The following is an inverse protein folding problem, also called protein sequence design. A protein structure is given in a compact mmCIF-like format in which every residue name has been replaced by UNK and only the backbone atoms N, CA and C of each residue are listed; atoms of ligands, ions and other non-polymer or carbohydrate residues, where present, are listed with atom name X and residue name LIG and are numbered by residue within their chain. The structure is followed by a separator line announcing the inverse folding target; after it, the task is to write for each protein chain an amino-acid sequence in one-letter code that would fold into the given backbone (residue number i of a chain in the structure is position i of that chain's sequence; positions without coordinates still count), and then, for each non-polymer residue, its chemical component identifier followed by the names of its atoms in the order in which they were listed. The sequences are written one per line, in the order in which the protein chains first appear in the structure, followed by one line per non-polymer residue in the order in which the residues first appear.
data_IF_932036679478
#
_entry.id   IF_932036679478
#
_cell.length_a   1.000
_cell.length_b   1.000
_cell.length_c   1.000
_cell.angle_alpha   90.00
_cell.angle_beta   90.00
_cell.angle_gamma   90.00
#
_symmetry.space_group_name_H-M   'P 1'
#
loop_
_entity.id
_entity.type
_entity.pdbx_description
1 polymer ?
#
# COMPACT_ATOMS: atom_id res chain seq x y z
N UNK A 1 16.10 -31.05 -9.21
CA UNK A 1 14.66 -30.11 -9.61
C UNK A 1 15.63 -29.04 -9.50
N UNK A 2 15.65 -27.62 -10.74
CA UNK A 2 16.24 -27.01 -10.26
C UNK A 2 14.83 -25.44 -10.43
N UNK A 3 15.36 -24.37 -10.21
CA UNK A 3 14.59 -23.44 -10.18
C UNK A 3 13.12 -22.94 -10.95
N UNK A 4 13.60 -23.70 -12.19
CA UNK A 4 12.63 -23.23 -13.60
C UNK A 4 12.11 -24.51 -14.00
N UNK A 5 12.88 -25.56 -13.28
CA UNK A 5 11.36 -26.99 -13.25
C UNK A 5 10.39 -26.76 -12.14
N UNK A 6 10.78 -26.29 -10.62
CA UNK A 6 9.29 -25.77 -9.47
C UNK A 6 9.17 -24.93 -10.02
N UNK A 7 9.11 -23.99 -10.63
CA UNK A 7 8.36 -23.10 -11.22
C UNK A 7 6.82 -23.80 -11.95
N UNK A 8 7.69 -24.18 -13.43
CA UNK A 8 6.55 -25.24 -14.14
C UNK A 8 5.76 -26.10 -13.25
N UNK A 9 6.65 -26.71 -12.55
CA UNK A 9 5.68 -27.80 -12.38
C UNK A 9 4.38 -27.23 -11.23
N UNK A 10 4.79 -26.02 -10.19
CA UNK A 10 3.53 -25.12 -9.65
C UNK A 10 2.65 -23.99 -10.49
N UNK A 11 2.89 -24.10 -11.41
CA UNK A 11 2.60 -23.09 -12.13
C UNK A 11 0.89 -23.18 -12.75
N UNK A 12 0.46 -24.69 -12.54
CA UNK A 12 -0.88 -24.90 -12.72
C UNK A 12 -1.78 -24.86 -11.27
N UNK A 13 -1.09 -24.98 -10.30
CA UNK A 13 -1.72 -24.53 -9.09
C UNK A 13 -1.77 -23.02 -8.81
N UNK A 14 -0.80 -22.38 -9.22
CA UNK A 14 -0.82 -21.20 -8.92
C UNK A 14 -1.81 -20.01 -9.85
N UNK A 15 -2.12 -20.85 -11.05
CA UNK A 15 -3.39 -20.57 -11.98
C UNK A 15 -4.71 -20.53 -11.11
N UNK A 16 -4.76 -21.48 -10.67
CA UNK A 16 -6.32 -22.05 -10.31
C UNK A 16 -6.34 -21.47 -8.67
N UNK A 17 -4.88 -20.52 -8.13
CA UNK A 17 -5.15 -19.48 -6.91
C UNK A 17 -5.56 -18.67 -6.91
N UNK A 18 -4.70 -18.27 -8.46
CA UNK A 18 -4.74 -16.69 -8.80
C UNK A 18 -6.60 -16.54 -9.48
N UNK A 19 -6.91 -17.18 -10.12
CA UNK A 19 -8.36 -17.49 -10.55
C UNK A 19 -9.34 -17.44 -9.89
N UNK A 20 -9.12 -18.39 -8.57
CA UNK A 20 -9.89 -17.69 -7.22
C UNK A 20 -9.61 -16.57 -6.45
N UNK A 21 -8.82 -15.99 -6.55
CA UNK A 21 -8.34 -15.00 -5.92
C UNK A 21 -9.09 -13.75 -7.27
N UNK A 22 -9.19 -14.00 -8.04
CA UNK A 22 -9.81 -12.96 -8.69
C UNK A 22 -11.17 -12.99 -8.78
N UNK A 23 -11.83 -14.25 -8.55
CA UNK A 23 -13.65 -14.76 -8.31
C UNK A 23 -13.99 -14.02 -6.48
N UNK A 24 -12.75 -13.36 -5.52
CA UNK A 24 -13.03 -13.10 -4.07
C UNK A 24 -12.82 -11.65 -4.04
N UNK A 25 -11.47 -11.37 -4.95
CA UNK A 25 -11.10 -10.19 -4.79
C UNK A 25 -12.36 -9.24 -5.00
N UNK A 26 -12.11 -7.99 -3.39
CA UNK A 26 -13.54 -6.79 -3.57
C UNK A 26 -12.73 -5.42 -4.36
N UNK A 27 -13.09 -5.52 -5.28
CA UNK A 27 -12.67 -3.83 -5.38
C UNK A 27 -12.62 -3.02 -4.83
N UNK A 28 -11.82 -1.75 -4.21
CA UNK A 28 -12.35 -0.82 -3.55
C UNK A 28 -11.50 0.61 -4.12
N UNK A 29 -11.39 1.90 -3.95
CA UNK A 29 -10.21 2.88 -4.12
C UNK A 29 -9.92 3.80 -3.16
N UNK A 30 -8.96 4.09 -3.07
CA UNK A 30 -8.16 4.68 -2.08
C UNK A 30 -9.24 6.30 -2.00
N UNK A 31 -9.81 6.75 -2.60
CA UNK A 31 -9.99 8.20 -2.83
C UNK A 31 -11.58 7.94 -2.26
N UNK A 32 -12.06 6.77 -2.05
CA UNK A 32 -13.19 6.55 -1.17
C UNK A 32 -13.30 6.75 0.21
N UNK A 33 -11.54 6.39 0.87
CA UNK A 33 -11.48 6.13 2.23
C UNK A 33 -11.08 7.26 2.85
N UNK A 34 -10.46 7.90 2.42
CA UNK A 34 -10.02 9.42 2.44
C UNK A 34 -10.73 10.69 2.95
N UNK A 35 -10.88 10.96 3.87
CA UNK A 35 -11.77 12.40 4.42
C UNK A 35 -11.12 13.71 3.62
N UNK A 36 -10.84 13.81 2.29
CA UNK A 36 -10.86 14.73 1.41
C UNK A 36 -10.98 16.43 2.12
N UNK A 37 -12.10 16.35 1.97
CA UNK A 37 -12.83 17.68 2.77
C UNK A 37 -11.98 17.85 4.36
N UNK A 38 -11.28 17.98 4.58
CA UNK A 38 -10.44 18.25 5.81
C UNK A 38 -9.18 18.86 5.64
N UNK A 39 -8.60 18.64 4.46
CA UNK A 39 -7.39 19.18 3.48
C UNK A 39 -7.25 20.49 3.84
N UNK A 40 -6.37 20.58 4.29
CA UNK A 40 -5.66 21.84 4.37
C UNK A 40 -4.23 22.65 3.88
N UNK A 41 -4.18 23.56 3.34
CA UNK A 41 -3.30 24.37 2.69
C UNK A 41 -1.89 24.37 3.83
N UNK A 42 -0.67 23.37 3.33
CA UNK A 42 0.60 23.37 3.85
C UNK A 42 1.37 25.18 4.26
N UNK A 43 1.02 25.68 5.43
CA UNK A 43 1.74 26.98 4.71
C UNK A 43 3.23 26.90 4.82
N UNK A 44 4.11 27.56 4.10
CA UNK A 44 5.77 27.18 4.10
C UNK A 44 6.48 27.66 5.06
N UNK A 45 7.18 26.87 5.57
CA UNK A 45 8.03 26.86 6.65
C UNK A 45 7.34 26.52 8.00
N UNK A 46 5.71 26.00 7.80
CA UNK A 46 5.21 25.80 9.17
C UNK A 46 5.71 24.13 9.65
N UNK A 47 6.44 24.10 10.77
CA UNK A 47 6.58 22.88 10.84
C UNK A 47 5.70 22.20 11.41
N UNK A 48 5.34 21.01 11.33
CA UNK A 48 4.13 19.91 11.72
C UNK A 48 4.35 19.94 13.57
N UNK A 49 2.91 19.93 14.03
CA UNK A 49 2.71 19.61 15.63
C UNK A 49 1.90 18.36 15.56
N UNK A 50 2.04 17.46 16.74
CA UNK A 50 0.64 16.70 16.78
C UNK A 50 -0.83 17.10 16.81
N UNK A 51 -1.03 18.01 17.36
CA UNK A 51 -1.70 19.03 17.15
C UNK A 51 -2.18 19.63 16.11
N UNK A 52 -1.74 19.16 15.19
CA UNK A 52 -2.18 19.61 13.94
C UNK A 52 -3.05 18.63 12.73
N UNK A 53 -3.42 17.98 13.61
CA UNK A 53 -3.55 16.11 13.04
C UNK A 53 -5.34 16.61 13.30
N UNK A 54 -5.84 15.59 12.12
CA UNK A 54 -7.67 15.85 12.26
C UNK A 54 -8.13 14.74 11.86
N UNK A 55 -8.53 14.11 12.84
CA UNK A 55 -8.89 12.94 12.68
C UNK A 55 -10.78 12.99 12.97
N UNK A 56 -11.26 14.23 12.74
CA UNK A 56 -12.82 14.52 12.71
C UNK A 56 -13.61 14.49 13.77
N UNK A 57 -13.43 14.66 15.09
CA UNK A 57 -14.31 14.70 15.70
C UNK A 57 -13.62 14.57 17.24
N UNK A 58 -13.78 15.00 18.22
CA UNK A 58 -13.23 14.96 19.75
C UNK A 58 -11.45 14.93 19.91
N UNK A 59 -11.34 15.17 20.79
CA UNK A 59 -9.55 15.46 21.47
C UNK A 59 -9.07 14.28 21.21
N UNK A 60 -9.02 13.58 19.70
CA UNK A 60 -8.46 12.51 19.30
C UNK A 60 -7.48 12.75 18.98
N UNK A 61 -6.57 12.41 20.03
CA UNK A 61 -5.45 12.10 20.01
C UNK A 61 -4.51 10.83 19.89
N UNK A 62 -3.34 10.44 18.98
CA UNK A 62 -2.53 8.76 18.54
C UNK A 62 -1.25 8.98 19.53
N UNK A 63 -1.09 8.26 19.98
CA UNK A 63 0.43 7.86 21.04
C UNK A 63 1.03 8.21 19.69
N UNK A 64 2.63 8.38 20.21
CA UNK A 64 3.96 8.82 19.56
C UNK A 64 4.35 7.78 18.87
N UNK A 65 4.21 6.33 19.66
CA UNK A 65 4.40 4.93 19.08
C UNK A 65 3.25 4.46 17.65
N UNK A 66 2.52 4.88 18.10
CA UNK A 66 1.45 4.55 16.93
C UNK A 66 2.08 5.45 15.70
N UNK A 67 1.76 6.93 15.48
CA UNK A 67 1.99 7.70 15.03
C UNK A 67 3.49 6.71 14.26
N UNK A 68 4.67 6.62 14.72
CA UNK A 68 5.74 5.49 14.10
C UNK A 68 5.42 4.60 13.74
N UNK A 69 4.92 3.63 14.00
CA UNK A 69 4.27 2.33 13.15
C UNK A 69 3.59 2.89 12.28
N UNK A 70 2.45 3.89 11.74
CA UNK A 70 1.92 4.66 10.71
C UNK A 70 3.06 4.87 10.17
N UNK A 71 3.97 5.54 10.23
CA UNK A 71 5.02 6.30 9.08
C UNK A 71 5.99 4.68 8.87
N UNK A 72 6.43 4.08 9.50
CA UNK A 72 7.24 3.07 9.03
C UNK A 72 6.60 1.88 8.35
N UNK A 73 5.06 2.41 8.02
CA UNK A 73 4.45 1.17 7.60
C UNK A 73 4.32 1.83 6.02
N UNK A 74 3.82 3.41 5.87
CA UNK A 74 3.84 3.75 4.92
C UNK A 74 4.97 3.45 3.85
N UNK A 75 6.18 3.67 4.35
CA UNK A 75 7.59 3.54 4.17
C UNK A 75 7.91 2.03 3.15
N UNK A 76 7.37 1.32 3.86
CA UNK A 76 7.10 -0.30 3.53
C UNK A 76 6.58 -0.27 1.92
N UNK A 77 5.41 0.44 2.37
CA UNK A 77 4.39 0.06 1.36
C UNK A 77 4.87 0.86 0.17
N UNK A 78 5.29 1.98 0.29
CA UNK A 78 6.26 2.65 -1.01
C UNK A 78 7.62 1.98 -1.35
N UNK A 79 7.98 1.44 -0.90
CA UNK A 79 9.12 0.34 -1.24
C UNK A 79 8.40 -0.21 -2.15
N UNK A 80 7.34 -0.77 -2.52
CA UNK A 80 6.69 -1.43 -3.67
C UNK A 80 7.53 -1.67 -4.78
N UNK A 81 7.88 -0.66 -5.62
CA UNK A 81 9.25 -1.02 -6.86
C UNK A 81 10.40 -1.75 -6.29
N UNK A 82 10.50 -1.82 -5.21
CA UNK A 82 11.65 -3.09 -5.21
C UNK A 82 11.26 -4.30 -5.11
N UNK A 83 9.86 -4.43 -4.24
CA UNK A 83 9.52 -5.40 -3.96
C UNK A 83 9.01 -6.38 -5.66
N UNK A 84 8.10 -5.36 -6.83
CA UNK A 84 8.14 -5.61 -7.98
C UNK A 84 9.07 -6.12 -8.37
N UNK A 85 10.33 -5.37 -8.59
CA UNK A 85 11.49 -5.51 -9.38
C UNK A 85 11.73 -7.02 -8.77
N UNK A 86 12.22 -7.34 -7.58
CA UNK A 86 12.64 -9.14 -7.26
C UNK A 86 11.87 -10.12 -7.33
N UNK A 87 10.11 -9.39 -7.47
CA UNK A 87 8.99 -10.56 -7.69
C UNK A 87 9.30 -10.80 -8.83
N UNK A 88 9.34 -9.69 -9.96
CA UNK A 88 9.18 -9.55 -11.68
C UNK A 88 10.33 -10.69 -12.02
N UNK A 89 11.69 -10.43 -11.17
CA UNK A 89 13.18 -11.47 -11.70
C UNK A 89 13.12 -12.55 -11.36
N UNK A 90 12.28 -13.03 -10.15
CA UNK A 90 12.22 -14.29 -9.69
C UNK A 90 11.08 -15.37 -10.77
N UNK A 91 9.98 -14.96 -11.11
CA UNK A 91 8.15 -15.03 -11.95
C UNK A 91 8.57 -14.97 -13.19
N UNK A 92 9.11 -14.02 -13.59
CA UNK A 92 8.81 -13.35 -15.39
C UNK A 92 7.38 -13.10 -15.36
N UNK A 93 6.95 -13.18 -16.67
CA UNK A 93 6.13 -11.96 -16.98
C UNK A 93 4.91 -13.22 -17.61
N UNK A 94 5.41 -13.99 -18.20
CA UNK A 94 4.52 -14.89 -19.33
C UNK A 94 3.65 -15.79 -18.68
N UNK A 95 3.67 -16.00 -17.45
CA UNK A 95 3.02 -17.23 -16.57
C UNK A 95 1.90 -16.67 -15.81
N UNK A 96 1.53 -17.89 -15.19
CA UNK A 96 0.56 -17.25 -14.25
C UNK A 96 1.30 -16.69 -12.89
N UNK A 97 2.01 -16.97 -12.61
CA UNK A 97 3.11 -15.96 -11.52
C UNK A 97 3.18 -14.79 -12.24
N UNK A 98 3.35 -13.99 -13.30
CA UNK A 98 3.60 -12.84 -13.92
C UNK A 98 2.76 -12.12 -13.83
N UNK A 99 1.44 -12.75 -14.26
CA UNK A 99 -0.04 -11.92 -14.24
C UNK A 99 0.00 -11.82 -12.79
N UNK A 100 -0.34 -12.73 -11.69
CA UNK A 100 -0.09 -12.27 -10.69
C UNK A 100 0.60 -11.63 -9.50
N UNK A 101 2.04 -11.53 -9.92
CA UNK A 101 2.70 -10.38 -9.29
C UNK A 101 2.11 -8.73 -9.95
N UNK A 102 2.12 -8.99 -11.24
CA UNK A 102 1.60 -7.23 -11.84
C UNK A 102 0.08 -6.73 -10.88
N UNK A 103 -0.52 -7.99 -11.20
CA UNK A 103 -2.09 -7.55 -10.24
C UNK A 103 -1.91 -7.39 -9.24
N UNK A 104 -1.07 -8.24 -8.15
CA UNK A 104 -0.67 -8.21 -6.52
C UNK A 104 -0.26 -6.59 -6.29
N UNK A 105 0.89 -6.60 -7.54
CA UNK A 105 1.59 -5.13 -7.16
C UNK A 105 0.87 -3.98 -7.68
N UNK A 106 -0.12 -3.78 -8.32
CA UNK A 106 -1.38 -2.84 -8.55
C UNK A 106 -2.08 -2.85 -7.58
N UNK A 107 -2.97 -4.19 -6.96
CA UNK A 107 -3.36 -4.37 -5.41
C UNK A 107 -2.27 -3.64 -4.36
N UNK A 108 -1.41 -3.50 -3.92
CA UNK A 108 -0.62 -3.35 -2.93
C UNK A 108 0.40 -1.54 -3.01
N UNK A 109 0.20 -1.24 -4.51
CA UNK A 109 0.50 -0.01 -4.45
C UNK A 109 -1.10 1.11 -4.02
N UNK A 110 -2.24 0.59 -4.07
CA UNK A 110 -3.79 1.52 -3.31
C UNK A 110 -3.27 1.57 -1.80
N UNK A 111 -2.63 0.47 -1.26
CA UNK A 111 -2.37 0.69 -0.17
C UNK A 111 -1.39 2.24 0.26
N UNK A 112 -0.24 2.37 -0.42
CA UNK A 112 0.75 3.23 -0.06
C UNK A 112 0.16 4.78 -0.14
N UNK A 113 -0.99 4.75 -1.00
CA UNK A 113 -1.71 5.60 -1.96
C UNK A 113 -2.65 5.86 -0.37
N UNK A 114 -3.52 4.90 -0.14
CA UNK A 114 -4.54 5.31 0.67
C UNK A 114 -3.96 6.23 1.99
N UNK A 115 -2.70 5.45 2.19
CA UNK A 115 -2.26 5.65 3.58
C UNK A 115 -1.32 7.39 3.21
N UNK A 116 -0.62 7.40 2.51
CA UNK A 116 -0.37 9.25 2.18
C UNK A 116 -1.29 9.87 2.22
N UNK A 117 -2.54 9.67 1.47
CA UNK A 117 -3.64 10.69 0.97
C UNK A 117 -4.27 11.56 2.35
N UNK A 118 -4.32 9.83 2.99
CA UNK A 118 -5.20 10.31 4.27
C UNK A 118 -4.29 10.91 5.87
N UNK A 119 -2.74 10.46 5.67
CA UNK A 119 -1.95 11.10 6.62
C UNK A 119 -1.68 12.45 6.19
N UNK A 120 -1.91 13.02 4.75
CA UNK A 120 -1.71 14.13 4.19
C UNK A 120 -2.56 15.11 4.44
N UNK A 121 -4.12 14.76 4.48
CA UNK A 121 -5.34 15.61 4.18
C UNK A 121 -5.45 15.35 6.04
N UNK A 122 -5.71 14.48 6.72
CA UNK A 122 -5.43 14.76 8.32
C UNK A 122 -4.15 14.90 9.06
N UNK A 123 -3.08 15.49 8.63
CA UNK A 123 -1.92 15.73 9.37
C UNK A 123 -1.60 14.29 10.37
N UNK A 124 -2.09 13.11 10.07
CA UNK A 124 -1.32 12.30 11.45
C UNK A 124 -0.20 11.89 11.32
N UNK A 125 0.50 12.29 10.40
CA UNK A 125 2.08 12.06 10.67
C UNK A 125 2.37 13.37 9.97
N UNK A 126 4.16 13.91 10.59
CA UNK A 126 4.65 15.02 10.15
C UNK A 126 5.20 14.51 8.50
N UNK A 127 4.60 15.16 7.39
CA UNK A 127 5.33 15.04 5.80
C UNK A 127 6.23 14.96 5.28
N UNK A 128 7.44 15.82 6.58
CA UNK A 128 8.46 16.38 5.91
C UNK A 128 9.74 14.85 6.68
#
# INVERSE_FOLDING_TARGET
MNQEQLLIELEPVAAKLYERHQGVAKEWFPHEMVPYGRGKDFEPGKQWMPEDADFGGGDTEIDEAVRAALFVNLLTEDNLPYYFRDIDRLFGSDTAFGEWARNWTAEEGRHSIVMRDYFTVTRAVDPI
#
